data_IF_996500841731
#
_entry.id   IF_996500841731
#
_cell.length_a   1.000
_cell.length_b   1.000
_cell.length_c   1.000
_cell.angle_alpha   90.00
_cell.angle_beta   90.00
_cell.angle_gamma   90.00
#
_symmetry.space_group_name_H-M   'P 1'
#
loop_
_entity.id
_entity.type
_entity.pdbx_description
1 polymer ?
#
# COMPACT_ATOMS: atom_id res chain seq x y z
N UNK A 1 24.49 -54.13 -19.09
CA UNK A 1 23.36 -52.99 -18.77
C UNK A 1 24.42 -51.75 -18.84
N UNK A 2 24.84 -51.19 -20.14
CA UNK A 2 25.18 -49.79 -20.34
C UNK A 2 24.30 -48.94 -19.55
N UNK A 3 26.09 -47.77 -20.00
CA UNK A 3 25.36 -46.39 -19.53
C UNK A 3 24.05 -46.01 -20.03
N UNK A 4 23.84 -46.26 -21.11
CA UNK A 4 22.68 -45.51 -21.48
C UNK A 4 21.15 -46.16 -20.64
N UNK A 5 20.90 -47.25 -20.23
CA UNK A 5 20.10 -47.87 -19.95
C UNK A 5 19.91 -47.30 -17.92
N UNK A 6 21.19 -46.53 -17.72
CA UNK A 6 21.04 -46.37 -16.58
C UNK A 6 20.17 -44.77 -15.99
N UNK A 7 20.48 -43.58 -17.62
CA UNK A 7 20.01 -42.57 -17.70
C UNK A 7 18.72 -42.61 -17.81
N UNK A 8 18.31 -43.91 -19.30
CA UNK A 8 16.78 -43.76 -19.35
C UNK A 8 15.98 -44.30 -17.78
N UNK A 9 16.60 -45.09 -17.08
CA UNK A 9 16.31 -45.62 -15.92
C UNK A 9 15.87 -44.28 -15.14
N UNK A 10 17.02 -43.36 -14.73
CA UNK A 10 16.46 -42.30 -14.22
C UNK A 10 15.67 -41.07 -14.51
N UNK A 11 15.40 -40.94 -16.19
CA UNK A 11 14.39 -40.33 -16.75
C UNK A 11 13.08 -40.56 -16.32
N UNK A 12 12.90 -42.05 -16.53
CA UNK A 12 11.55 -42.23 -16.34
C UNK A 12 11.23 -42.56 -15.07
N UNK A 13 11.63 -42.84 -14.43
CA UNK A 13 11.37 -42.52 -12.80
C UNK A 13 11.43 -40.74 -12.81
N UNK A 14 12.32 -39.94 -12.71
CA UNK A 14 12.11 -38.76 -12.79
C UNK A 14 10.76 -37.80 -13.11
N UNK A 15 10.36 -38.35 -14.53
CA UNK A 15 8.99 -38.45 -15.13
C UNK A 15 7.83 -38.79 -14.58
N UNK A 16 8.00 -39.76 -13.54
CA UNK A 16 6.65 -40.45 -13.04
C UNK A 16 6.42 -39.28 -11.54
N UNK A 17 8.03 -39.02 -11.25
CA UNK A 17 7.67 -37.79 -9.82
C UNK A 17 7.39 -36.68 -10.37
N UNK A 18 7.40 -35.95 -11.59
CA UNK A 18 7.10 -34.80 -12.40
C UNK A 18 5.63 -34.50 -12.57
N UNK A 19 5.33 -35.83 -13.04
CA UNK A 19 3.69 -36.05 -13.33
C UNK A 19 3.09 -35.86 -12.13
N UNK A 20 3.47 -36.74 -11.08
CA UNK A 20 2.69 -36.99 -9.56
C UNK A 20 2.89 -35.71 -8.99
N UNK A 21 4.31 -34.76 -8.88
CA UNK A 21 4.32 -33.32 -8.43
C UNK A 21 3.09 -32.31 -8.94
N UNK A 22 3.03 -32.09 -10.21
CA UNK A 22 2.64 -31.80 -10.99
C UNK A 22 1.07 -32.26 -10.78
N UNK A 23 0.85 -33.36 -10.14
CA UNK A 23 -0.65 -33.81 -9.70
C UNK A 23 -1.15 -32.55 -8.85
N UNK A 24 -0.03 -32.95 -7.51
CA UNK A 24 0.13 -32.67 -5.97
C UNK A 24 -0.31 -31.06 -6.54
N UNK A 25 0.21 -30.17 -7.21
CA UNK A 25 0.63 -28.78 -7.35
C UNK A 25 -0.90 -28.27 -7.58
N UNK A 26 -1.49 -29.03 -8.89
CA UNK A 26 -3.28 -28.99 -8.95
C UNK A 26 -4.12 -29.21 -8.40
N UNK A 27 -3.94 -30.27 -7.39
CA UNK A 27 -4.58 -30.77 -6.82
C UNK A 27 -4.72 -29.48 -5.43
N UNK A 28 -3.70 -29.38 -4.76
CA UNK A 28 -3.73 -28.23 -4.02
C UNK A 28 -3.93 -26.75 -4.39
N UNK A 29 -3.84 -26.30 -5.74
CA UNK A 29 -4.34 -25.07 -6.15
C UNK A 29 -5.89 -25.23 -6.05
N UNK A 30 -6.18 -26.08 -6.72
CA UNK A 30 -7.98 -26.30 -6.72
C UNK A 30 -8.32 -26.27 -5.32
N UNK A 31 -7.86 -27.25 -4.22
CA UNK A 31 -9.00 -27.44 -3.23
C UNK A 31 -8.27 -26.34 -2.27
N UNK A 32 -7.32 -25.39 -2.31
CA UNK A 32 -7.11 -24.59 -1.43
C UNK A 32 -7.01 -23.57 -1.70
N UNK A 33 -7.20 -23.29 -3.35
CA UNK A 33 -7.42 -21.85 -3.20
C UNK A 33 -8.27 -20.52 -2.80
N UNK A 34 -9.08 -21.34 -1.99
CA UNK A 34 -9.88 -20.11 -1.02
C UNK A 34 -8.81 -19.50 0.42
N UNK A 35 -7.94 -20.31 0.40
CA UNK A 35 -7.03 -20.65 1.67
C UNK A 35 -5.58 -19.19 1.05
N UNK A 36 -5.55 -19.66 -0.24
CA UNK A 36 -4.31 -19.10 -0.88
C UNK A 36 -4.70 -17.71 -0.90
N UNK A 37 -6.47 -17.10 -1.56
CA UNK A 37 -6.61 -15.92 -1.67
C UNK A 37 -6.85 -15.75 -0.99
N UNK A 38 -7.20 -16.20 0.07
CA UNK A 38 -7.63 -15.33 1.56
C UNK A 38 -5.98 -15.15 2.01
N UNK A 39 -5.00 -15.69 2.17
CA UNK A 39 -3.77 -15.46 2.78
C UNK A 39 -3.69 -13.66 1.80
N UNK A 40 -3.47 -14.02 0.99
CA UNK A 40 -3.29 -12.92 -0.09
C UNK A 40 -3.87 -11.60 -0.01
N UNK A 41 -5.57 -11.55 0.07
CA UNK A 41 -6.22 -10.60 0.47
C UNK A 41 -5.96 -10.14 2.18
N UNK A 42 -5.24 -10.83 3.25
CA UNK A 42 -4.56 -10.63 3.88
C UNK A 42 -3.48 -9.66 4.02
N UNK A 43 -2.50 -10.22 3.19
CA UNK A 43 -1.52 -9.60 2.84
C UNK A 43 -1.61 -8.26 2.26
N UNK A 44 -2.28 -8.33 1.19
CA UNK A 44 -2.81 -7.05 0.46
C UNK A 44 -3.57 -5.92 1.71
N UNK A 45 -4.26 -6.51 2.22
CA UNK A 45 -4.98 -5.40 3.54
C UNK A 45 -4.21 -4.94 4.73
N UNK A 46 -3.11 -5.74 4.73
CA UNK A 46 -2.38 -5.20 5.96
C UNK A 46 -1.10 -4.26 5.05
N UNK A 47 -0.69 -4.54 3.79
CA UNK A 47 0.16 -3.83 3.50
C UNK A 47 -0.59 -2.22 2.86
N UNK A 48 -2.35 -2.13 2.61
CA UNK A 48 -2.89 -0.99 2.97
C UNK A 48 -2.39 0.04 4.03
N UNK A 49 -3.11 -1.22 5.39
CA UNK A 49 -2.68 -0.56 6.76
C UNK A 49 -1.49 -0.20 6.98
N UNK A 50 -0.40 -0.70 6.82
CA UNK A 50 0.91 -0.48 6.58
C UNK A 50 0.95 1.09 6.24
N UNK A 51 0.83 1.44 4.90
CA UNK A 51 0.57 2.93 4.21
C UNK A 51 -0.22 4.38 5.29
N UNK A 52 -1.46 3.59 5.80
CA UNK A 52 -1.99 4.74 6.49
C UNK A 52 -1.53 4.66 7.18
N UNK A 53 -0.79 3.95 8.28
CA UNK A 53 0.07 3.81 9.42
C UNK A 53 0.76 5.07 9.19
N UNK A 54 1.91 5.13 8.14
CA UNK A 54 3.05 5.38 7.88
C UNK A 54 2.51 7.32 7.38
N UNK A 55 1.46 7.63 6.97
CA UNK A 55 0.63 8.87 6.50
C UNK A 55 0.07 8.96 7.78
N UNK A 56 -0.26 8.40 8.84
CA UNK A 56 -0.54 9.11 9.71
C UNK A 56 0.30 9.30 11.20
N UNK A 57 1.91 8.93 10.85
CA UNK A 57 2.80 9.32 11.53
C UNK A 57 3.34 10.65 10.55
N UNK A 58 3.71 10.60 9.81
CA UNK A 58 3.79 11.94 8.74
C UNK A 58 3.11 13.12 9.29
N UNK A 59 2.08 12.98 8.82
CA UNK A 59 0.64 13.84 9.20
C UNK A 59 0.66 14.43 11.19
N UNK A 60 1.19 13.93 12.24
CA UNK A 60 1.53 13.93 13.46
C UNK A 60 2.92 14.84 13.04
N UNK A 61 4.13 14.34 12.38
CA UNK A 61 5.57 14.96 11.95
C UNK A 61 5.26 16.59 11.91
N UNK A 62 4.06 16.47 10.79
CA UNK A 62 4.10 17.56 10.59
C UNK A 62 3.62 19.10 11.19
N UNK A 63 2.53 18.82 12.37
CA UNK A 63 2.29 19.36 13.51
C UNK A 63 3.45 19.96 13.98
N UNK A 64 4.47 19.39 14.35
CA UNK A 64 6.12 20.00 14.90
C UNK A 64 7.08 21.26 13.92
N UNK A 65 6.44 21.49 12.99
CA UNK A 65 7.21 22.27 11.92
C UNK A 65 5.92 23.49 11.87
N UNK A 66 6.74 24.72 11.81
CA UNK A 66 5.64 25.85 11.66
C UNK A 66 6.03 26.41 10.01
N UNK A 67 5.13 26.37 9.54
CA UNK A 67 5.08 26.99 8.30
C UNK A 67 5.58 28.59 7.76
N UNK A 68 5.23 29.56 9.01
CA UNK A 68 5.59 30.97 9.20
C UNK A 68 6.99 30.85 9.28
N UNK A 69 8.00 29.85 9.77
CA UNK A 69 9.36 29.98 10.20
C UNK A 69 10.25 29.65 8.96
N UNK A 70 11.34 30.45 8.93
CA UNK A 70 11.82 30.33 7.80
C UNK A 70 12.95 29.01 7.66
N UNK A 71 13.06 28.10 6.52
CA UNK A 71 13.24 26.99 6.37
C UNK A 71 12.57 25.40 7.13
N UNK A 72 11.11 25.51 7.70
CA UNK A 72 10.27 24.63 7.99
C UNK A 72 9.24 24.33 6.13
N UNK A 73 8.96 25.37 5.57
CA UNK A 73 8.40 25.42 4.57
C UNK A 73 8.79 24.53 3.51
N UNK A 74 10.24 24.37 3.49
CA UNK A 74 10.81 23.11 2.49
C UNK A 74 10.74 21.89 3.01
N UNK A 75 10.86 21.63 4.27
CA UNK A 75 10.55 20.55 4.76
C UNK A 75 8.98 19.74 5.43
N UNK A 76 8.23 21.28 5.04
CA UNK A 76 6.74 20.54 5.16
C UNK A 76 6.28 20.29 3.60
N UNK A 77 6.97 20.82 2.50
CA UNK A 77 6.54 20.63 1.07
C UNK A 77 7.22 18.98 0.99
N UNK A 78 8.53 18.73 1.46
CA UNK A 78 8.82 17.46 0.98
C UNK A 78 8.38 16.27 2.20
N UNK A 79 7.64 16.53 2.49
CA UNK A 79 6.56 15.57 3.74
C UNK A 79 5.07 15.47 2.63
N UNK A 80 4.90 16.83 2.02
CA UNK A 80 3.77 16.73 1.41
C UNK A 80 4.18 15.66 0.11
N UNK A 81 5.10 16.04 -0.71
CA UNK A 81 5.62 15.13 -1.97
C UNK A 81 5.54 13.85 -1.20
N UNK A 82 6.15 13.28 -0.24
CA UNK A 82 6.49 11.82 -0.04
C UNK A 82 5.27 11.70 0.26
N UNK A 83 3.97 11.65 1.30
CA UNK A 83 2.50 11.90 1.56
C UNK A 83 1.76 11.56 0.14
N UNK A 84 2.14 12.54 -0.98
CA UNK A 84 1.44 12.43 -2.37
C UNK A 84 1.82 10.89 -2.54
N UNK A 85 3.52 11.07 -2.73
CA UNK A 85 3.71 9.25 -3.89
C UNK A 85 3.65 8.66 -2.91
N UNK A 86 3.15 8.00 -1.69
CA UNK A 86 2.57 7.33 -0.96
C UNK A 86 1.37 6.70 -1.36
N UNK A 87 0.59 7.93 -1.43
CA UNK A 87 -1.11 8.05 -1.93
C UNK A 87 -0.93 7.37 -2.81
N UNK A 88 -0.41 7.53 -4.19
CA UNK A 88 -0.58 7.24 -5.36
C UNK A 88 0.14 5.77 -5.54
N UNK A 89 1.10 5.47 -4.86
CA UNK A 89 1.54 4.16 -5.06
C UNK A 89 0.59 3.22 -4.14
N UNK A 90 -0.18 3.52 -4.02
CA UNK A 90 -1.31 2.77 -3.34
C UNK A 90 -2.75 2.48 -4.00
N UNK A 91 -2.81 1.67 -4.62
CA UNK A 91 -3.97 1.58 -5.79
C UNK A 91 -5.55 2.07 -5.31
N UNK A 92 -5.97 1.27 -3.70
CA UNK A 92 -6.75 1.45 -2.69
C UNK A 92 -7.13 3.11 -2.44
N UNK A 93 -5.92 3.66 -2.04
CA UNK A 93 -5.53 5.07 -1.50
C UNK A 93 -6.17 6.29 -2.93
N UNK A 94 -5.38 5.70 -3.49
CA UNK A 94 -5.16 6.81 -4.76
C UNK A 94 -6.52 7.18 -5.09
N UNK A 95 -7.87 5.95 -5.32
CA UNK A 95 -9.19 6.15 -5.22
C UNK A 95 -9.55 6.48 -4.20
N UNK A 96 -9.66 6.11 -3.11
CA UNK A 96 -10.06 6.80 -1.79
C UNK A 96 -9.91 7.60 -1.29
N UNK A 97 -8.37 8.37 -1.91
CA UNK A 97 -7.76 9.88 -1.43
C UNK A 97 -8.03 11.09 -2.67
N UNK A 98 -8.67 10.91 -3.94
CA UNK A 98 -9.00 11.43 -4.99
C UNK A 98 -8.69 13.40 -4.70
N UNK A 99 -10.08 13.17 -3.65
CA UNK A 99 -10.26 15.03 -3.76
C UNK A 99 -8.60 15.63 -2.72
N UNK A 100 -8.50 14.87 -2.13
CA UNK A 100 -7.33 15.34 -1.10
C UNK A 100 -5.47 15.29 -1.91
N UNK A 101 -5.74 14.32 -2.86
CA UNK A 101 -4.86 14.58 -3.66
C UNK A 101 -4.90 15.68 -4.95
N UNK A 102 -5.52 16.03 -5.36
CA UNK A 102 -5.92 17.24 -6.49
C UNK A 102 -5.78 18.27 -5.13
N UNK A 103 -5.78 18.40 -4.09
CA UNK A 103 -5.83 19.50 -2.88
C UNK A 103 -4.25 19.67 -2.67
N UNK A 104 -3.23 18.25 -2.77
CA UNK A 104 -1.73 18.61 -2.17
C UNK A 104 -1.17 18.72 -3.48
N UNK A 105 -1.40 17.93 -4.87
CA UNK A 105 -0.90 18.78 -6.28
C UNK A 105 -1.33 20.17 -6.25
N UNK A 106 -2.26 21.22 -5.76
CA UNK A 106 -2.56 22.29 -6.07
C UNK A 106 -1.38 23.23 -4.96
N UNK A 107 -0.87 22.92 -3.95
CA UNK A 107 0.05 23.07 -3.29
C UNK A 107 1.66 23.41 -3.86
N UNK A 108 1.81 21.96 -3.96
CA UNK A 108 3.08 21.58 -4.55
C UNK A 108 3.61 21.80 -5.90
N UNK A 109 2.56 21.98 -6.34
CA UNK A 109 2.58 22.72 -8.14
C UNK A 109 2.85 24.25 -8.27
N UNK A 110 2.25 24.98 -6.92
CA UNK A 110 2.41 26.06 -6.64
C UNK A 110 3.88 26.70 -6.13
N UNK A 111 5.31 25.84 -6.38
CA UNK A 111 6.44 26.22 -5.74
C UNK A 111 7.43 28.00 -6.64
N UNK A 112 6.84 28.97 -6.15
CA UNK A 112 7.51 30.06 -6.67
C UNK A 112 6.66 31.46 -7.62
N UNK A 113 5.04 30.41 -7.39
CA UNK A 113 3.98 31.47 -7.58
C UNK A 113 3.06 32.14 -6.35
N UNK A 114 3.67 33.35 -5.71
CA UNK A 114 2.99 34.06 -4.63
C UNK A 114 1.57 33.31 -3.55
N UNK A 115 1.80 32.81 -3.50
CA UNK A 115 1.14 32.25 -2.21
C UNK A 115 1.96 31.02 -1.56
N UNK A 116 2.79 30.99 -0.20
CA UNK A 116 3.71 30.26 0.08
C UNK A 116 2.53 29.68 0.67
N UNK A 117 2.66 28.43 1.40
CA UNK A 117 1.66 27.52 2.32
C UNK A 117 1.70 28.23 3.70
N UNK A 118 0.56 28.85 3.84
CA UNK A 118 0.20 29.33 5.13
C UNK A 118 0.01 28.46 6.19
N UNK A 119 0.44 28.38 7.10
CA UNK A 119 0.00 27.82 8.39
C UNK A 119 -1.63 27.23 8.81
N UNK A 120 -2.65 28.55 8.41
CA UNK A 120 -3.90 28.26 8.45
C UNK A 120 -4.11 26.85 7.26
N UNK A 121 -3.63 26.95 5.92
CA UNK A 121 -4.26 25.91 5.33
C UNK A 121 -3.32 24.34 5.13
N UNK A 122 -2.26 24.79 5.75
CA UNK A 122 -1.26 23.66 5.99
C UNK A 122 -1.93 22.84 7.28
N UNK A 123 -2.30 23.31 8.38
CA UNK A 123 -3.18 22.57 9.47
C UNK A 123 -5.16 22.61 9.09
N UNK A 124 -5.43 23.50 8.43
CA UNK A 124 -6.58 22.46 7.50
C UNK A 124 -6.79 21.05 6.81
N UNK A 125 -5.57 21.33 5.84
CA UNK A 125 -5.24 19.94 5.51
C UNK A 125 -4.60 19.09 6.15
N UNK A 126 -3.68 18.98 6.81
CA UNK A 126 -3.23 17.91 8.27
C UNK A 126 -4.91 17.39 8.34
N UNK A 127 -5.72 18.37 9.28
CA UNK A 127 -6.88 18.09 9.52
C UNK A 127 -7.91 17.34 8.81
N UNK A 128 -7.72 17.47 7.87
CA UNK A 128 -8.38 16.41 6.71
C UNK A 128 -7.94 15.52 6.23
N UNK A 129 -6.67 15.50 6.21
CA UNK A 129 -6.10 14.20 5.45
C UNK A 129 -6.30 13.19 7.02
N UNK A 130 -5.96 13.63 8.02
CA UNK A 130 -6.06 12.77 9.58
C UNK A 130 -7.76 12.47 9.68
N UNK A 131 -7.94 13.11 9.40
CA UNK A 131 -9.43 12.66 9.21
C UNK A 131 -10.07 11.51 8.12
N UNK A 132 -9.79 12.10 7.43
CA UNK A 132 -9.95 10.80 5.99
C UNK A 132 -9.56 9.31 6.30
N UNK A 133 -7.92 9.70 6.78
CA UNK A 133 -7.46 8.35 6.63
C UNK A 133 -7.67 7.68 8.14
N UNK A 134 -8.29 8.50 9.12
CA UNK A 134 -9.13 7.83 10.72
C UNK A 134 -10.76 7.19 10.06
N UNK A 135 -11.06 7.71 8.87
CA UNK A 135 -12.54 7.07 8.23
C UNK A 135 -12.28 5.65 7.49
N UNK A 136 -10.78 5.69 6.74
CA UNK A 136 -10.45 4.58 5.90
C UNK A 136 -9.48 3.49 7.01
N UNK A 137 -9.41 3.84 8.17
CA UNK A 137 -8.87 2.74 8.83
C UNK A 137 -9.91 2.11 9.83
N UNK A 138 -11.19 2.54 9.89
CA UNK A 138 -12.66 2.33 10.38
C UNK A 138 -13.16 1.41 9.62
N UNK A 139 -13.34 1.47 8.07
CA UNK A 139 -13.87 0.89 6.98
C UNK A 139 -12.67 -0.09 6.80
N UNK A 140 -11.47 -0.31 7.28
CA UNK A 140 -10.54 -1.13 7.04
C UNK A 140 -10.40 -2.32 8.03
N UNK A 141 -11.18 -2.02 9.26
CA UNK A 141 -11.06 -3.13 10.38
C UNK A 141 -12.83 -3.62 10.48
N UNK A 142 -13.27 -2.62 9.69
CA UNK A 142 -14.78 -3.56 9.47
C UNK A 142 -15.08 -4.44 8.29
N UNK A 143 -13.81 -4.13 7.24
CA UNK A 143 -13.51 -5.44 5.82
C UNK A 143 -12.86 -6.69 6.58
N UNK A 144 -12.21 -6.07 7.54
CA UNK A 144 -10.91 -7.48 8.15
C UNK A 144 -12.36 -8.25 9.41
N UNK A 145 -12.75 -7.39 10.16
CA UNK A 145 -13.69 -7.75 10.82
C UNK A 145 -14.54 -9.09 10.01
N UNK A 146 -15.38 -8.94 8.66
CA UNK A 146 -16.09 -9.72 8.17
C UNK A 146 -17.69 -9.26 8.75
N UNK A 147 -17.59 -7.93 9.40
CA UNK A 147 -18.96 -7.72 9.74
C UNK A 147 -19.48 -6.27 8.94
N UNK A 148 -20.26 -6.99 7.98
CA UNK A 148 -21.26 -6.71 6.28
C UNK A 148 -21.77 -7.60 6.67
N UNK A 149 -23.44 -6.38 7.45
CA UNK A 149 -24.60 -7.25 6.93
C UNK A 149 -25.17 -7.89 5.39
#
# INVERSE_FOLDING_TARGET
>A
MTWKDWVDLVSFVANIFSTIASGIAIGIFVFKRKEIVSAFSLLFGYSHQLTLSEIKEKLELLNNFNAAESGNAQTILNIFHDLLGQIRGNDKLLVLMDVQIKKLEIILESPGKAKPITEEKKRALISELREKVRNLNVQNIDDISGSRP
#
